data_IF_283939717183
#
_entry.id   IF_283939717183
#
_cell.length_a   1.000
_cell.length_b   1.000
_cell.length_c   1.000
_cell.angle_alpha   90.00
_cell.angle_beta   90.00
_cell.angle_gamma   90.00
#
_symmetry.space_group_name_H-M   'P 1'
#
loop_
_entity.id
_entity.type
_entity.pdbx_description
1 polymer ?
#
# COMPACT_ATOMS: atom_id res chain seq x y z
N UNK A 1 8.57 19.39 10.33
CA UNK A 1 8.51 17.95 11.59
C UNK A 1 8.35 16.94 11.01
N UNK A 2 7.02 17.03 10.36
CA UNK A 2 6.05 15.76 10.28
C UNK A 2 6.65 14.61 9.25
N UNK A 3 7.18 15.22 8.42
CA UNK A 3 7.86 14.50 7.15
C UNK A 3 9.06 13.55 7.16
N UNK A 4 9.93 14.23 7.87
CA UNK A 4 10.93 13.42 8.19
C UNK A 4 10.67 11.86 9.17
N UNK A 5 9.90 12.52 10.38
CA UNK A 5 9.70 10.97 11.29
C UNK A 5 8.76 9.83 10.46
N UNK A 6 7.63 10.35 9.29
CA UNK A 6 6.96 9.30 8.81
C UNK A 6 8.12 8.66 7.82
N UNK A 7 9.11 9.49 6.81
CA UNK A 7 9.52 8.79 6.04
C UNK A 7 10.72 7.63 7.15
N UNK A 8 11.08 7.79 8.26
CA UNK A 8 11.88 7.09 8.83
C UNK A 8 11.20 6.05 9.26
N UNK A 9 9.83 5.82 10.08
CA UNK A 9 8.90 5.15 10.30
C UNK A 9 8.98 4.10 9.01
N UNK A 10 8.50 4.63 8.28
CA UNK A 10 8.53 3.78 6.75
C UNK A 10 10.02 2.61 6.39
N UNK A 11 11.04 3.54 6.65
CA UNK A 11 12.26 2.51 6.19
C UNK A 11 12.18 0.97 7.77
N UNK A 12 12.31 1.55 8.72
CA UNK A 12 11.94 0.52 10.06
C UNK A 12 10.84 -0.47 9.68
N UNK A 13 9.55 -0.11 9.12
CA UNK A 13 8.95 -0.93 9.00
C UNK A 13 9.26 -1.32 7.19
N UNK A 14 9.98 -1.42 6.56
CA UNK A 14 10.31 -2.09 5.38
C UNK A 14 12.13 -2.48 5.82
N UNK A 15 12.72 -2.39 6.40
CA UNK A 15 13.85 -3.20 7.24
C UNK A 15 13.22 -4.41 7.98
N UNK A 16 11.90 -4.31 8.65
CA UNK A 16 11.11 -5.47 9.33
C UNK A 16 10.76 -6.52 8.66
N UNK A 17 9.86 -5.87 7.27
CA UNK A 17 9.28 -6.75 6.05
C UNK A 17 10.56 -7.46 5.27
N UNK A 18 11.63 -7.30 5.34
CA UNK A 18 12.79 -7.50 4.69
C UNK A 18 13.26 -9.13 5.87
N UNK A 19 13.63 -8.34 7.11
CA UNK A 19 13.93 -9.13 8.23
C UNK A 19 12.58 -10.90 8.02
N UNK A 20 11.70 -10.69 7.63
CA UNK A 20 10.43 -11.65 7.43
C UNK A 20 11.22 -12.62 6.29
N UNK A 21 11.90 -11.90 5.18
CA UNK A 21 12.36 -12.86 4.00
C UNK A 21 11.64 -12.22 2.50
N UNK A 22 10.74 -11.19 2.57
CA UNK A 22 10.32 -10.51 1.49
C UNK A 22 11.28 -9.47 0.97
N UNK A 23 11.75 -9.31 -0.43
CA UNK A 23 12.11 -8.78 -1.39
C UNK A 23 11.33 -7.67 -1.40
N UNK A 24 11.45 -6.13 -0.94
CA UNK A 24 11.01 -4.99 -0.80
C UNK A 24 11.37 -4.01 -1.99
N UNK A 25 10.09 -3.30 -2.60
CA UNK A 25 10.55 -2.11 -3.38
C UNK A 25 9.57 -1.61 -2.82
N UNK A 26 10.58 -0.43 -2.80
CA UNK A 26 9.27 1.11 -2.34
C UNK A 26 9.23 2.14 -3.49
N UNK A 27 7.94 2.38 -3.97
CA UNK A 27 7.58 3.54 -4.92
C UNK A 27 7.39 4.29 -4.34
N UNK A 28 8.13 6.09 -4.11
CA UNK A 28 8.08 6.87 -3.46
C UNK A 28 7.35 8.01 -3.95
N UNK A 29 6.21 8.09 -4.08
CA UNK A 29 5.46 8.89 -4.74
C UNK A 29 5.78 10.63 -4.57
N UNK A 30 6.23 11.16 -3.28
CA UNK A 30 7.31 12.28 -2.90
C UNK A 30 8.64 12.68 -3.38
N UNK A 31 9.13 11.68 -4.19
CA UNK A 31 10.25 12.10 -4.53
C UNK A 31 10.27 12.30 -6.47
N UNK A 32 10.17 12.88 -6.92
CA UNK A 32 10.74 13.62 -8.57
C UNK A 32 11.35 12.51 -9.36
N UNK A 33 10.55 12.36 -10.22
CA UNK A 33 11.48 12.15 -11.44
C UNK A 33 12.31 12.95 -12.40
N UNK A 34 13.65 12.57 -12.91
CA UNK A 34 14.08 13.41 -14.00
C UNK A 34 14.52 12.25 -15.21
N UNK A 35 15.45 12.93 -15.86
CA UNK A 35 16.36 12.04 -16.48
C UNK A 35 17.50 11.83 -16.20
N UNK A 36 18.31 12.82 -14.91
CA UNK A 36 19.77 12.21 -14.25
C UNK A 36 19.03 11.03 -13.08
N UNK A 37 17.68 10.61 -13.00
CA UNK A 37 17.39 9.94 -11.71
C UNK A 37 15.74 9.28 -12.50
N UNK A 38 16.22 8.18 -13.07
CA UNK A 38 15.29 7.78 -14.24
C UNK A 38 13.85 7.17 -13.14
N UNK A 39 12.68 7.40 -12.63
CA UNK A 39 11.57 6.10 -11.96
C UNK A 39 10.75 5.48 -12.61
N UNK A 40 9.75 5.49 -11.76
CA UNK A 40 8.16 4.70 -11.96
C UNK A 40 7.96 5.14 -13.51
N UNK A 41 7.53 6.56 -13.77
CA UNK A 41 7.56 6.87 -15.40
C UNK A 41 8.24 5.87 -16.33
N UNK A 42 10.03 5.77 -16.19
CA UNK A 42 10.39 5.19 -17.02
C UNK A 42 10.56 3.76 -17.34
N UNK A 43 10.08 3.38 -16.53
CA UNK A 43 9.78 1.69 -16.14
C UNK A 43 8.59 1.51 -16.67
N UNK A 44 7.45 2.31 -16.93
CA UNK A 44 6.04 2.00 -17.32
C UNK A 44 6.03 2.51 -18.64
N UNK A 45 6.86 3.19 -19.29
CA UNK A 45 7.47 3.62 -21.24
C UNK A 45 7.83 2.05 -21.28
N UNK A 46 8.93 1.81 -21.39
CA UNK A 46 10.05 1.28 -21.50
C UNK A 46 9.58 -0.63 -20.74
N UNK A 47 8.51 -1.19 -19.90
CA UNK A 47 8.31 -2.42 -19.58
C UNK A 47 7.33 -2.98 -21.28
N UNK A 48 6.59 -2.03 -21.69
CA UNK A 48 6.01 -2.77 -23.47
C UNK A 48 7.06 -3.05 -24.44
N UNK A 49 7.86 -2.81 -24.45
CA UNK A 49 9.27 -2.79 -25.68
C UNK A 49 9.95 -4.06 -25.34
N UNK A 50 10.07 -4.55 -23.93
CA UNK A 50 11.22 -6.11 -24.44
C UNK A 50 10.61 -6.92 -23.22
N UNK A 51 10.56 -7.90 -23.98
CA UNK A 51 10.17 -8.96 -23.46
C UNK A 51 11.62 -10.28 -22.01
N UNK A 52 12.32 -9.16 -22.59
CA UNK A 52 13.50 -9.55 -22.19
C UNK A 52 14.65 -8.77 -20.97
N UNK A 53 14.70 -7.55 -20.56
CA UNK A 53 14.94 -6.71 -20.02
C UNK A 53 13.68 -6.50 -18.61
N UNK A 54 13.58 -7.80 -18.05
CA UNK A 54 13.35 -7.16 -16.44
C UNK A 54 14.27 -6.31 -15.79
N UNK A 55 14.64 -5.39 -15.34
CA UNK A 55 15.41 -4.54 -14.60
C UNK A 55 15.81 -5.71 -13.78
N UNK A 56 17.16 -6.29 -14.26
CA UNK A 56 17.63 -6.96 -13.05
C UNK A 56 18.38 -5.95 -11.86
N UNK A 57 17.61 -5.10 -11.29
CA UNK A 57 17.51 -4.95 -9.79
C UNK A 57 17.58 -6.49 -8.92
N UNK A 58 18.61 -7.12 -8.87
CA UNK A 58 18.93 -8.38 -8.73
C UNK A 58 18.41 -8.43 -7.02
N UNK A 59 17.15 -8.74 -7.34
CA UNK A 59 16.02 -8.71 -6.04
C UNK A 59 16.86 -9.91 -5.50
N UNK A 60 17.51 -9.79 -4.56
CA UNK A 60 17.84 -10.92 -3.34
C UNK A 60 16.64 -10.97 -2.46
N UNK A 61 16.36 -12.31 -1.67
CA UNK A 61 15.38 -12.39 -0.28
C UNK A 61 15.85 -10.89 0.49
N UNK A 62 17.23 -9.89 0.28
CA UNK A 62 17.57 -9.49 1.36
C UNK A 62 17.79 -7.72 0.56
N UNK A 63 16.89 -7.78 -0.24
CA UNK A 63 16.82 -5.98 -1.34
C UNK A 63 15.78 -5.31 -1.22
N UNK A 64 16.47 -4.00 -0.80
CA UNK A 64 15.13 -2.91 -0.92
C UNK A 64 15.61 -2.12 -1.76
N UNK A 65 14.92 -1.95 -2.68
CA UNK A 65 14.87 -0.93 -3.87
C UNK A 65 14.02 0.11 -3.14
N UNK A 66 14.68 1.64 -3.66
CA UNK A 66 13.70 2.62 -3.30
C UNK A 66 13.57 3.08 -4.85
N UNK A 67 12.86 3.65 -5.33
CA UNK A 67 12.18 4.21 -6.87
C UNK A 67 11.23 5.31 -6.84
N UNK A 68 12.00 6.65 -7.06
CA UNK A 68 10.92 7.65 -7.56
C UNK A 68 9.81 7.75 -7.91
N UNK A 69 8.85 8.30 -7.74
CA UNK A 69 7.72 7.63 -8.56
C UNK A 69 6.54 8.62 -8.69
N UNK A 70 6.53 9.71 -8.48
CA UNK A 70 5.93 11.01 -8.27
C UNK A 70 5.04 10.97 -9.90
N UNK A 71 5.56 11.13 -10.72
CA UNK A 71 5.08 11.45 -12.20
C UNK A 71 4.82 10.31 -12.55
N UNK A 72 5.15 8.87 -12.01
CA UNK A 72 4.49 7.63 -12.67
C UNK A 72 3.39 7.27 -12.03
N UNK A 73 3.29 7.90 -10.79
CA UNK A 73 2.11 7.47 -10.12
C UNK A 73 1.08 8.55 -10.36
N UNK A 74 1.70 9.67 -10.88
CA UNK A 74 0.29 10.54 -11.15
C UNK A 74 -0.25 10.00 -12.41
N UNK A 75 0.90 9.35 -13.34
CA UNK A 75 0.37 9.09 -14.78
C UNK A 75 -0.62 7.75 -14.90
N UNK A 76 -0.16 7.02 -13.75
CA UNK A 76 -1.49 5.71 -13.24
C UNK A 76 -2.63 6.23 -12.57
N UNK A 77 -2.60 7.23 -11.63
CA UNK A 77 -3.88 7.76 -11.26
C UNK A 77 -4.59 8.78 -12.14
N UNK A 78 -4.32 9.50 -13.36
CA UNK A 78 -4.82 9.57 -14.28
C UNK A 78 -5.62 8.53 -15.09
N UNK A 79 -5.08 7.44 -15.56
CA UNK A 79 -5.75 6.65 -16.54
C UNK A 79 -6.53 5.55 -15.55
N UNK A 80 -6.66 5.52 -14.31
CA UNK A 80 -7.25 5.00 -13.22
C UNK A 80 -9.09 5.10 -13.26
N UNK A 81 -9.24 6.71 -13.77
CA UNK A 81 -10.49 7.51 -14.05
C UNK A 81 -11.02 6.53 -15.60
N UNK A 82 -11.97 6.11 -15.54
CA UNK A 82 -12.34 5.44 -16.67
C UNK A 82 -11.88 3.75 -16.58
N UNK A 83 -10.90 3.29 -16.03
CA UNK A 83 -10.88 1.90 -16.49
C UNK A 83 -11.77 1.05 -15.04
N UNK A 84 -12.17 -0.23 -15.35
CA UNK A 84 -12.81 -1.37 -14.79
C UNK A 84 -11.32 -2.17 -13.93
N UNK A 85 -10.29 -2.15 -14.46
CA UNK A 85 -8.80 -2.81 -14.21
C UNK A 85 -8.18 -2.04 -12.92
N UNK A 86 -7.91 -2.78 -11.97
CA UNK A 86 -6.63 -2.09 -11.19
C UNK A 86 -5.59 -1.46 -11.95
N UNK A 87 -5.53 -0.03 -11.61
CA UNK A 87 -4.67 0.31 -12.13
C UNK A 87 -2.88 -0.07 -11.81
N UNK A 88 -3.34 -0.51 -10.54
CA UNK A 88 -2.21 -1.25 -9.90
C UNK A 88 -1.39 -2.67 -10.67
N UNK A 89 -2.14 -3.48 -11.81
CA UNK A 89 -1.60 -4.39 -12.40
C UNK A 89 -0.44 -3.99 -13.57
N UNK A 90 -0.77 -2.71 -13.80
CA UNK A 90 0.17 -2.55 -14.94
C UNK A 90 1.84 -2.16 -14.10
N UNK A 91 1.71 -2.49 -12.55
CA UNK A 91 3.31 -2.45 -12.00
C UNK A 91 4.05 -3.65 -12.16
N UNK A 92 2.70 -5.12 -12.88
CA UNK A 92 3.80 -6.11 -12.66
C UNK A 92 4.60 -6.70 -13.42
N UNK A 93 4.47 -6.29 -14.46
CA UNK A 93 5.66 -6.65 -15.46
C UNK A 93 7.10 -6.00 -15.15
N UNK A 94 7.18 -4.90 -14.00
CA UNK A 94 7.57 -4.30 -13.51
C UNK A 94 8.68 -4.73 -12.63
N UNK A 95 8.14 -5.48 -11.66
CA UNK A 95 8.14 -5.62 -10.16
C UNK A 95 8.06 -7.11 -10.22
N UNK A 96 8.43 -7.73 -10.78
CA UNK A 96 7.63 -9.45 -10.83
C UNK A 96 9.10 -10.54 -9.26
N UNK A 97 9.95 -9.75 -9.58
CA UNK A 97 10.91 -10.31 -8.42
C UNK A 97 11.14 -9.76 -7.22
N UNK A 98 10.08 -9.00 -6.57
CA UNK A 98 9.70 -8.26 -5.52
C UNK A 98 8.76 -8.67 -5.09
N UNK A 99 8.91 -9.56 -3.67
CA UNK A 99 7.78 -10.37 -2.97
C UNK A 99 6.73 -9.19 -2.26
N UNK A 100 7.15 -7.81 -2.21
CA UNK A 100 5.89 -7.22 -1.55
C UNK A 100 6.81 -5.47 -2.30
N UNK A 101 5.20 -5.04 -2.85
CA UNK A 101 5.83 -3.43 -3.32
C UNK A 101 4.69 -2.47 -1.97
N UNK A 102 5.58 -1.33 -1.53
CA UNK A 102 4.97 -0.77 -0.75
C UNK A 102 5.09 1.09 -1.81
N UNK A 103 3.80 1.37 -1.66
CA UNK A 103 3.48 2.18 -2.12
C UNK A 103 3.49 3.98 -1.13
N UNK A 104 4.42 5.15 -0.97
CA UNK A 104 4.29 5.97 -0.63
C UNK A 104 4.07 7.11 -0.87
N UNK A 105 2.69 7.52 -0.82
CA UNK A 105 2.53 9.01 -1.90
C UNK A 105 1.62 9.63 -1.28
N UNK A 106 1.20 10.99 -1.47
CA UNK A 106 -0.15 11.53 -1.07
C UNK A 106 -1.44 10.76 -1.21
N UNK A 107 -2.60 11.12 -0.38
CA UNK A 107 -3.78 10.71 -0.57
C UNK A 107 -4.55 11.02 -1.47
N UNK A 108 -4.04 12.04 -2.02
CA UNK A 108 -5.14 12.57 -3.46
C UNK A 108 -4.57 11.67 -4.59
N UNK A 109 -3.20 10.92 -4.83
CA UNK A 109 -2.47 10.28 -5.92
C UNK A 109 -3.15 8.72 -5.47
N UNK A 110 -3.18 8.50 -4.29
CA UNK A 110 -3.31 6.94 -3.98
C UNK A 110 -4.81 6.33 -4.41
N UNK A 111 -5.46 7.58 -3.56
CA UNK A 111 -6.91 6.99 -3.76
C UNK A 111 -7.55 6.24 -5.14
N UNK A 112 -7.08 6.92 -6.16
CA UNK A 112 -7.52 6.53 -7.79
C UNK A 112 -6.63 5.58 -8.04
N UNK A 113 -5.83 4.87 -7.31
CA UNK A 113 -4.95 3.95 -7.59
C UNK A 113 -5.38 2.69 -6.89
N UNK A 114 -6.13 2.71 -5.54
CA UNK A 114 -6.52 2.08 -4.98
C UNK A 114 -8.11 1.27 -5.50
N UNK A 115 -8.07 1.92 -5.93
CA UNK A 115 -9.86 1.46 -6.99
C UNK A 115 -9.69 -0.27 -7.66
N UNK A 116 -10.74 -0.87 -7.14
CA UNK A 116 -10.62 -2.42 -7.32
C UNK A 116 -9.45 -3.07 -6.79
N UNK A 117 -9.23 -2.25 -5.60
CA UNK A 117 -7.76 -3.43 -5.15
C UNK A 117 -8.46 -3.62 -3.56
N UNK A 118 -8.25 -5.03 -3.10
CA UNK A 118 -8.35 -5.10 -1.65
C UNK A 118 -7.51 -4.35 -0.68
N UNK A 119 -6.58 -3.62 -0.75
CA UNK A 119 -5.91 -3.17 -0.11
C UNK A 119 -5.84 -1.97 0.67
N UNK A 120 -5.73 -2.13 2.12
CA UNK A 120 -6.43 -1.33 3.16
C UNK A 120 -4.80 -0.53 3.79
N UNK A 121 -5.40 1.26 3.07
CA UNK A 121 -3.96 1.86 3.18
C UNK A 121 -3.64 2.12 4.13
N UNK A 122 -2.59 2.20 4.79
CA UNK A 122 -2.38 3.17 6.28
C UNK A 122 -2.10 4.47 5.92
N UNK A 123 -2.96 4.99 6.58
CA UNK A 123 -2.63 6.59 7.07
C UNK A 123 -1.79 6.87 8.57
N UNK A 124 -0.55 7.53 8.13
CA UNK A 124 0.47 7.80 9.32
C UNK A 124 -0.30 9.14 9.94
N UNK A 125 -0.79 9.28 11.50
CA UNK A 125 -0.98 10.47 12.38
C UNK A 125 -0.26 11.11 13.15
N UNK A 126 0.29 12.32 12.49
CA UNK A 126 1.48 13.05 13.42
C UNK A 126 0.24 13.48 14.79
N UNK A 127 1.42 14.05 15.36
CA UNK A 127 0.92 14.45 17.07
C UNK A 127 0.05 15.86 16.85
N UNK A 128 -1.09 15.97 17.99
CA UNK A 128 -1.60 17.10 18.16
C UNK A 128 -2.90 17.75 16.84
N UNK A 129 -3.65 19.08 17.12
CA UNK A 129 -4.78 18.71 16.21
C UNK A 129 -4.57 18.85 14.66
N UNK A 130 -3.35 19.26 14.59
CA UNK A 130 -3.13 19.19 13.06
C UNK A 130 -2.75 17.83 12.35
N UNK A 131 -2.40 17.04 13.04
CA UNK A 131 -2.26 15.44 13.02
C UNK A 131 -3.68 15.02 12.75
N UNK A 132 -4.50 15.40 13.08
CA UNK A 132 -5.92 14.51 13.38
C UNK A 132 -6.62 15.63 12.42
N UNK A 133 -6.38 16.82 11.73
CA UNK A 133 -6.82 17.11 10.78
C UNK A 133 -6.38 16.49 9.08
N UNK A 134 -5.04 16.66 9.58
CA UNK A 134 -4.54 16.33 8.12
C UNK A 134 -4.53 14.47 7.90
N UNK A 135 -5.07 13.66 9.24
CA UNK A 135 -5.35 12.31 8.59
C UNK A 135 -6.60 12.68 8.06
N UNK A 136 -7.49 12.94 8.17
CA UNK A 136 -9.05 13.13 8.39
C UNK A 136 -9.75 13.15 6.96
N UNK A 137 -8.37 14.51 6.40
CA UNK A 137 -8.08 15.42 4.72
C UNK A 137 -7.65 13.74 4.25
N UNK A 138 -7.00 13.22 4.57
CA UNK A 138 -5.92 11.84 3.85
C UNK A 138 -7.66 11.32 3.56
N UNK A 139 -8.01 10.64 5.17
CA UNK A 139 -9.66 9.74 4.98
C UNK A 139 -10.37 9.61 3.55
N UNK A 140 -10.54 11.22 3.45
CA UNK A 140 -11.75 11.82 3.05
C UNK A 140 -11.20 11.55 1.34
N UNK A 141 -9.94 11.66 1.25
CA UNK A 141 -9.75 11.81 -0.25
C UNK A 141 -9.68 10.37 -0.69
N UNK A 142 -9.07 9.26 0.11
CA UNK A 142 -9.05 7.81 -0.12
C UNK A 142 -10.64 7.43 -0.29
N UNK A 143 -11.76 7.98 0.43
CA UNK A 143 -12.84 7.58 0.86
C UNK A 143 -13.76 7.79 -0.26
N UNK A 144 -13.48 8.88 -1.00
CA UNK A 144 -13.91 9.58 -2.31
C UNK A 144 -13.86 8.55 -3.38
N UNK A 145 -12.91 7.07 -3.59
CA UNK A 145 -12.37 6.60 -4.55
C UNK A 145 -12.84 5.38 -4.19
N UNK A 146 -12.48 5.04 -2.96
CA UNK A 146 -12.76 3.45 -2.44
C UNK A 146 -13.51 3.17 -1.63
N UNK A 147 -13.89 4.12 -0.88
CA UNK A 147 -14.75 3.89 0.39
C UNK A 147 -13.60 3.53 1.50
N UNK A 148 -14.30 3.20 2.77
CA UNK A 148 -13.44 2.88 3.67
C UNK A 148 -13.58 1.31 3.62
N UNK A 149 -12.18 0.51 4.23
CA UNK A 149 -11.72 0.41 5.32
C UNK A 149 -10.11 0.76 4.81
N UNK A 150 -9.63 1.86 5.98
CA UNK A 150 -8.42 1.99 6.15
C UNK A 150 -7.94 2.15 7.46
N UNK A 151 -6.70 2.00 8.09
CA UNK A 151 -5.98 1.46 8.90
C UNK A 151 -5.44 3.37 9.25
N UNK A 152 -5.69 3.37 10.35
CA UNK A 152 -4.45 4.46 10.88
C UNK A 152 -3.73 4.26 11.98
N UNK A 153 -2.27 4.85 12.17
CA UNK A 153 -1.30 4.41 12.90
C UNK A 153 -0.73 6.08 13.42
N UNK A 154 -0.98 5.98 14.95
CA UNK A 154 -0.58 7.68 15.52
C UNK A 154 0.86 7.00 15.90
N UNK A 155 2.16 8.12 15.38
CA UNK A 155 3.27 8.07 15.67
C UNK A 155 3.46 8.37 17.38
N UNK A 156 4.20 7.11 17.93
CA UNK A 156 4.26 8.43 19.67
C UNK A 156 6.42 8.40 19.29
N UNK A 157 6.77 9.54 19.67
CA UNK A 157 7.98 9.93 20.09
C UNK A 157 8.62 9.30 21.59
N UNK A 158 8.04 9.35 22.14
CA UNK A 158 8.25 8.69 23.21
C UNK A 158 7.07 7.63 24.25
N UNK A 159 7.26 6.56 24.72
CA UNK A 159 6.56 5.19 25.04
C UNK A 159 5.88 5.71 26.25
N UNK A 160 5.81 7.21 26.79
CA UNK A 160 5.26 7.62 28.08
C UNK A 160 3.51 7.00 27.91
N UNK A 161 3.13 6.84 29.12
CA UNK A 161 1.78 6.32 29.55
C UNK A 161 0.60 7.77 28.94
N UNK A 162 1.63 9.02 29.63
CA UNK A 162 0.37 10.19 28.60
C UNK A 162 0.23 10.78 27.67
N UNK A 163 1.57 9.92 26.69
CA UNK A 163 1.66 10.39 25.42
C UNK A 163 0.50 9.29 24.84
N UNK A 164 1.00 8.05 24.79
CA UNK A 164 -0.44 6.91 24.90
C UNK A 164 -1.38 7.30 24.96
N UNK A 165 -1.97 8.47 25.89
CA UNK A 165 -3.30 8.24 26.67
C UNK A 165 -3.83 9.84 25.52
N UNK A 166 -3.06 10.50 25.31
CA UNK A 166 -3.15 11.05 24.09
C UNK A 166 -3.43 11.11 22.79
N UNK A 167 -2.53 10.43 22.66
CA UNK A 167 -2.59 9.76 21.08
C UNK A 167 -4.25 8.90 20.86
N UNK A 168 -3.99 7.94 21.85
CA UNK A 168 -5.85 7.46 21.87
C UNK A 168 -6.63 7.71 21.80
N UNK A 169 -6.98 9.17 23.07
CA UNK A 169 -7.72 10.13 22.39
C UNK A 169 -8.09 11.02 21.15
N UNK A 170 -6.99 11.54 20.38
CA UNK A 170 -6.88 11.76 18.73
C UNK A 170 -7.62 10.73 18.12
N UNK A 171 -7.21 9.97 18.04
CA UNK A 171 -7.66 8.48 17.38
C UNK A 171 -8.76 8.18 17.34
N UNK A 172 -9.56 8.59 18.55
CA UNK A 172 -11.04 8.29 18.84
C UNK A 172 -11.82 9.33 18.41
N UNK A 173 -11.10 10.47 18.87
CA UNK A 173 -11.97 12.20 17.75
C UNK A 173 -11.79 11.51 16.38
N UNK A 174 -10.91 10.98 15.67
CA UNK A 174 -10.74 11.00 14.03
C UNK A 174 -11.42 9.73 13.79
N UNK A 175 -11.96 8.53 14.57
CA UNK A 175 -12.73 7.60 14.66
C UNK A 175 -14.14 7.93 14.45
N UNK A 176 -14.66 8.99 15.26
CA UNK A 176 -15.88 9.25 15.66
C UNK A 176 -15.98 10.00 14.68
N UNK A 177 -15.37 11.04 13.87
CA UNK A 177 -15.65 11.99 12.81
C UNK A 177 -15.44 11.03 11.78
N UNK A 178 -14.63 10.14 11.13
CA UNK A 178 -14.82 9.27 10.38
C UNK A 178 -16.07 8.23 10.15
N UNK A 179 -16.44 7.87 11.22
CA UNK A 179 -17.82 7.12 10.89
C UNK A 179 -19.15 8.15 11.11
N UNK A 180 -18.80 9.28 11.35
CA UNK A 180 -19.74 10.41 11.29
C UNK A 180 -19.96 11.22 9.63
N UNK A 181 -18.72 11.21 9.39
CA UNK A 181 -18.94 11.95 7.80
C UNK A 181 -18.40 11.26 6.67
N UNK A 182 -17.78 9.68 6.79
CA UNK A 182 -16.96 9.38 5.52
C UNK A 182 -17.63 7.27 5.76
N UNK A 183 -18.71 7.76 6.80
CA UNK A 183 -19.63 6.08 6.30
C UNK A 183 -18.82 4.85 7.07
N UNK A 184 -18.18 5.05 7.67
CA UNK A 184 -17.50 3.69 7.83
C UNK A 184 -16.52 3.87 8.63
N UNK A 185 -16.55 2.42 9.79
CA UNK A 185 -15.11 2.85 10.62
C UNK A 185 -13.80 2.62 10.11
N UNK A 186 -12.86 3.42 10.96
CA UNK A 186 -11.70 3.09 10.42
C UNK A 186 -11.03 1.94 11.63
N UNK A 187 -9.59 1.12 10.96
CA UNK A 187 -8.75 0.70 11.88
C UNK A 187 -7.67 1.38 12.67
N UNK A 188 -7.62 1.45 14.18
CA UNK A 188 -6.48 2.39 14.58
C UNK A 188 -5.32 1.67 15.19
N UNK A 189 -4.38 2.50 15.66
CA UNK A 189 -3.26 1.41 16.11
C UNK A 189 -2.54 2.83 16.96
N UNK A 190 -1.97 2.63 18.11
CA UNK A 190 -0.38 3.76 18.29
C UNK A 190 0.76 2.39 18.43
N UNK A 191 1.97 3.58 17.84
CA UNK A 191 3.22 2.70 17.29
C UNK A 191 4.10 3.68 17.66
N UNK A 192 5.33 3.37 18.93
CA UNK A 192 6.38 3.98 19.57
C UNK A 192 7.41 3.47 18.57
N UNK A 193 7.74 4.69 17.65
CA UNK A 193 8.93 4.17 16.82
C UNK A 193 10.32 3.27 17.18
N UNK A 194 10.65 4.09 18.58
CA UNK A 194 11.29 3.63 19.52
C UNK A 194 11.07 1.85 20.02
N UNK A 195 10.17 1.55 19.67
CA UNK A 195 9.64 -0.38 19.79
C UNK A 195 9.67 -0.80 18.92
N UNK A 196 11.02 -1.80 19.14
CA UNK A 196 10.89 -3.05 17.44
C UNK A 196 9.80 -3.61 17.46
N UNK A 197 9.04 -4.05 18.61
CA UNK A 197 7.89 -4.85 18.40
C UNK A 197 6.53 -4.07 18.33
N UNK A 198 6.45 -2.96 18.49
CA UNK A 198 5.40 -2.09 17.57
C UNK A 198 5.83 -2.28 16.32
N UNK A 199 6.84 -1.43 15.67
CA UNK A 199 7.69 -1.92 14.40
C UNK A 199 6.90 -3.09 13.60
N UNK A 200 7.42 -3.94 14.29
CA UNK A 200 7.12 -5.67 13.71
C UNK A 200 5.88 -6.13 13.61
N UNK A 201 4.94 -5.96 14.62
CA UNK A 201 3.24 -6.09 14.91
C UNK A 201 3.00 -4.96 13.49
N UNK A 202 2.90 -3.66 13.51
CA UNK A 202 2.70 -2.87 12.48
C UNK A 202 3.02 -3.77 10.61
N UNK A 203 4.48 -4.04 10.93
CA UNK A 203 4.87 -4.27 9.77
C UNK A 203 3.74 -5.97 9.02
N UNK A 204 3.27 -7.04 10.35
CA UNK A 204 2.79 -7.88 10.04
C UNK A 204 0.83 -7.15 9.62
N UNK A 205 0.92 -6.49 10.17
CA UNK A 205 -0.31 -5.91 9.76
C UNK A 205 -0.95 -5.40 8.63
N UNK A 206 0.24 -4.61 7.90
CA UNK A 206 0.46 -4.29 6.29
C UNK A 206 0.62 -5.61 6.17
N UNK A 207 1.31 -6.63 5.98
CA UNK A 207 1.08 -8.05 5.22
C UNK A 207 -0.25 -8.23 5.30
N UNK A 208 -1.22 -8.41 6.54
CA UNK A 208 -2.60 -9.05 6.63
C UNK A 208 -3.12 -8.08 5.79
N UNK A 209 -2.88 -7.16 5.43
CA UNK A 209 -3.93 -5.60 4.52
C UNK A 209 -3.27 -5.13 3.46
N UNK A 210 -2.25 -6.02 2.99
CA UNK A 210 -1.79 -6.22 1.63
C UNK A 210 -2.68 -6.71 0.44
N UNK A 211 -3.17 -6.14 -0.64
CA UNK A 211 -3.44 -6.70 -1.76
C UNK A 211 -3.11 -7.43 -2.39
N UNK A 212 -3.17 -8.72 -3.08
CA UNK A 212 -2.36 -9.43 -4.16
C UNK A 212 -2.60 -8.91 -5.51
N UNK A 213 -2.10 -8.80 -6.17
CA UNK A 213 -1.94 -8.58 -7.52
C UNK A 213 -1.67 -9.57 -8.16
N UNK A 214 -3.13 -10.07 -8.76
CA UNK A 214 -3.10 -11.54 -9.50
C UNK A 214 -2.83 -10.64 -11.16
N UNK A 215 -2.06 -10.97 -11.54
CA UNK A 215 -1.86 -11.08 -13.31
C UNK A 215 -3.15 -11.69 -13.64
N UNK A 216 -3.21 -12.11 -15.13
CA UNK A 216 -4.03 -12.52 -15.81
C UNK A 216 -3.95 -14.05 -15.84
N UNK A 217 -3.21 -14.71 -14.93
CA UNK A 217 -3.72 -16.39 -14.43
C UNK A 217 -4.48 -16.34 -13.97
N UNK A 218 -5.48 -15.31 -13.20
CA UNK A 218 -6.21 -15.38 -12.68
C UNK A 218 -7.83 -15.64 -13.24
N UNK A 219 -7.91 -15.36 -14.28
CA UNK A 219 -8.92 -15.49 -15.45
C UNK A 219 -9.09 -16.74 -16.03
N UNK A 220 -8.17 -17.68 -15.36
CA UNK A 220 -7.97 -19.17 -15.92
C UNK A 220 -8.35 -20.16 -14.66
N UNK A 221 -9.29 -19.66 -13.67
CA UNK A 221 -10.18 -20.61 -12.50
C UNK A 221 -10.87 -21.06 -13.43
N UNK A 222 -11.13 -22.82 -13.72
CA UNK A 222 -12.15 -23.27 -14.12
C UNK A 222 -13.77 -23.34 -14.10
N UNK A 223 -14.42 -22.49 -14.65
CA UNK A 223 -16.01 -22.24 -14.36
C UNK A 223 -16.28 -23.49 -14.90
N UNK A 224 -15.90 -24.08 -15.79
CA UNK A 224 -16.12 -25.27 -17.13
C UNK A 224 -16.02 -26.31 -16.64
N UNK A 225 -15.75 -26.87 -15.61
CA UNK A 225 -15.70 -28.02 -15.05
C UNK A 225 -16.88 -28.98 -14.37
N UNK A 226 -17.72 -28.32 -14.36
CA UNK A 226 -19.61 -28.45 -14.38
C UNK A 226 -20.18 -29.35 -15.33
N UNK A 227 -20.07 -29.85 -16.37
CA UNK A 227 -20.64 -30.71 -17.10
C UNK A 227 -19.64 -31.96 -17.85
N UNK A 228 -19.52 -33.38 -16.97
CA UNK A 228 -19.38 -34.52 -17.79
C UNK A 228 -20.36 -35.60 -16.69
N UNK A 229 -21.97 -35.26 -17.80
CA UNK A 229 -22.55 -36.73 -16.98
C UNK A 229 -21.08 -38.13 -16.63
N UNK A 230 -21.49 -38.39 -15.56
CA UNK A 230 -20.94 -39.98 -15.05
C UNK A 230 -21.69 -40.67 -15.54
N UNK A 231 -21.23 -41.40 -17.01
CA UNK A 231 -21.99 -42.89 -16.63
C UNK A 231 -21.84 -43.54 -15.94
N UNK A 232 -21.78 -44.32 -15.39
CA UNK A 232 -21.93 -45.48 -14.67
C UNK A 232 -22.08 -47.09 -15.38
N UNK A 233 -21.09 -47.59 -16.30
CA UNK A 233 -21.92 -48.94 -16.69
C UNK A 233 -21.07 -50.07 -15.88
N UNK A 234 -22.39 -50.36 -15.26
CA UNK A 234 -22.49 -51.55 -14.31
C UNK A 234 -22.46 -52.58 -15.60
N UNK A 235 -21.50 -53.86 -15.07
CA UNK A 235 -20.94 -55.23 -16.28
C UNK A 235 -21.19 -56.22 -14.86
N UNK A 236 -21.44 -57.01 -15.52
CA UNK A 236 -21.84 -58.04 -14.78
C UNK A 236 -21.07 -58.94 -14.51
#
# INVERSE_FOLDING_TARGET
GNTASGLETLWQICASLQRLGYPVVVLDGTAQESDDSPGLLHLLQHATWNDGASLNLGATASSLAVIPAAKGLQHLSRKASGSTRSPMESLLPCFRTYGLMVIHAPASTLGPLLTHTATVPLVVMGSGAAGVMTSYKSLKQIALHTGLPCMVAALLHSNTAAERRKAQSQLMTLQACAERHLGGPIRTTTIATQNPQDLQRLALQLLENAGTMNGALAALTPSNLTGMPAHFVRSH
#
